data_IF_305545837313
#
_entry.id   IF_305545837313
#
_cell.length_a   1.000
_cell.length_b   1.000
_cell.length_c   1.000
_cell.angle_alpha   90.00
_cell.angle_beta   90.00
_cell.angle_gamma   90.00
#
_symmetry.space_group_name_H-M   'P 1'
#
loop_
_entity.id
_entity.type
_entity.pdbx_description
1 polymer ?
#
# COMPACT_ATOMS: atom_id res chain seq x y z
N UNK A 1 13.30 -2.13 -16.39
CA UNK A 1 12.61 -2.65 -14.96
C UNK A 1 13.77 -1.80 -13.78
N UNK A 2 13.75 -1.07 -13.09
CA UNK A 2 14.63 -1.23 -11.80
C UNK A 2 14.66 -2.59 -11.18
N UNK A 3 16.46 -2.76 -10.54
CA UNK A 3 16.41 -3.87 -9.81
C UNK A 3 15.50 -4.31 -8.83
N UNK A 4 15.43 -5.24 -8.49
CA UNK A 4 14.88 -6.07 -7.35
C UNK A 4 16.10 -5.77 -6.38
N UNK A 5 16.04 -5.67 -5.32
CA UNK A 5 16.57 -6.14 -3.53
C UNK A 5 15.56 -6.58 -2.97
N UNK A 6 16.91 -7.85 -2.46
CA UNK A 6 15.59 -8.78 -1.56
C UNK A 6 16.01 -8.76 0.00
N UNK A 7 15.11 -8.95 0.87
CA UNK A 7 15.59 -8.55 2.40
C UNK A 7 14.77 -10.29 2.89
N UNK A 8 15.84 -10.75 3.22
CA UNK A 8 15.79 -12.20 4.40
C UNK A 8 15.00 -11.82 5.37
N UNK A 9 13.43 -12.58 5.41
CA UNK A 9 12.84 -12.71 6.77
C UNK A 9 12.62 -13.79 7.23
N UNK A 10 11.63 -13.89 8.37
CA UNK A 10 10.95 -15.23 8.61
C UNK A 10 10.08 -15.36 8.01
N UNK A 11 9.05 -14.22 7.05
CA UNK A 11 8.10 -14.76 5.99
C UNK A 11 8.37 -14.34 4.88
N UNK A 12 10.07 -14.83 4.42
CA UNK A 12 10.55 -14.74 3.37
C UNK A 12 11.20 -14.07 2.49
N UNK A 13 11.64 -14.51 1.36
CA UNK A 13 12.69 -13.11 0.88
C UNK A 13 11.98 -11.65 0.27
N UNK A 14 11.64 -10.95 1.04
CA UNK A 14 10.92 -9.93 0.50
C UNK A 14 11.66 -9.15 -0.30
N UNK A 15 10.94 -8.58 -1.39
CA UNK A 15 11.13 -8.08 -2.80
C UNK A 15 11.09 -6.15 -2.53
N UNK A 16 12.18 -5.59 -2.37
CA UNK A 16 11.93 -4.17 -2.67
C UNK A 16 12.36 -3.41 -3.83
N UNK A 17 12.31 -2.46 -3.81
CA UNK A 17 13.13 -1.46 -5.54
C UNK A 17 13.17 -0.22 -3.53
N UNK A 18 14.52 0.61 -4.28
CA UNK A 18 14.82 1.44 -3.16
C UNK A 18 15.83 2.78 -4.09
N UNK A 19 15.24 3.66 -3.79
CA UNK A 19 15.92 5.21 -4.27
C UNK A 19 15.85 6.17 -3.41
N UNK A 20 17.30 6.82 -3.61
CA UNK A 20 18.04 8.01 -2.81
C UNK A 20 18.73 7.55 -1.34
N UNK A 21 18.73 8.80 -0.59
CA UNK A 21 19.32 8.64 0.68
C UNK A 21 18.55 9.10 1.89
N UNK A 22 19.11 9.53 2.61
CA UNK A 22 18.73 9.96 4.05
C UNK A 22 17.86 9.40 4.43
N UNK A 23 16.50 9.89 5.74
CA UNK A 23 15.49 9.07 6.18
C UNK A 23 14.67 8.08 5.17
N UNK A 24 14.10 7.29 5.95
CA UNK A 24 13.75 6.18 4.95
C UNK A 24 12.12 6.52 5.02
N UNK A 25 11.89 6.27 3.52
CA UNK A 25 10.57 6.46 3.23
C UNK A 25 9.45 5.24 2.90
N UNK A 26 8.48 4.35 3.64
CA UNK A 26 8.35 2.92 3.01
C UNK A 26 6.97 2.98 2.33
N UNK A 27 7.04 2.83 1.19
CA UNK A 27 5.71 2.74 0.34
C UNK A 27 5.03 1.31 -0.03
N UNK A 28 3.92 1.41 0.52
CA UNK A 28 3.14 0.27 0.57
C UNK A 28 1.61 0.19 -0.25
N UNK A 29 1.97 -0.81 -1.53
CA UNK A 29 0.78 -0.91 -2.47
C UNK A 29 -0.71 -1.86 -2.09
N UNK A 30 -1.15 -1.95 -2.84
CA UNK A 30 -2.63 -2.97 -2.27
C UNK A 30 -2.43 -4.32 -3.11
N UNK A 31 -3.97 -4.55 -3.35
CA UNK A 31 -4.05 -5.86 -4.35
C UNK A 31 -3.74 -5.96 -5.47
N UNK A 32 -3.21 -6.41 -6.32
CA UNK A 32 -2.80 -7.22 -7.70
C UNK A 32 -1.79 -6.19 -7.93
N UNK A 33 -0.95 -5.05 -7.42
CA UNK A 33 -0.28 -4.17 -7.80
C UNK A 33 1.01 -4.55 -7.33
N UNK A 34 2.00 -4.00 -6.81
CA UNK A 34 3.35 -4.01 -6.51
C UNK A 34 4.09 -2.68 -6.62
N UNK A 35 5.53 -2.67 -6.07
CA UNK A 35 6.17 -1.47 -5.73
C UNK A 35 6.50 -0.23 -6.74
N UNK A 36 6.15 -1.07 -8.15
CA UNK A 36 5.88 -0.28 -9.51
C UNK A 36 4.92 1.01 -8.92
N UNK A 37 3.83 0.70 -8.66
CA UNK A 37 2.59 2.19 -8.64
C UNK A 37 3.28 3.19 -7.69
N UNK A 38 4.67 3.08 -7.17
CA UNK A 38 5.29 4.09 -6.50
C UNK A 38 6.43 5.05 -7.17
N UNK A 39 6.43 4.14 -8.43
CA UNK A 39 8.09 4.83 -8.96
C UNK A 39 8.03 6.21 -9.21
N UNK A 40 6.77 6.72 -9.87
CA UNK A 40 6.94 7.99 -10.19
C UNK A 40 6.55 8.80 -9.40
N UNK A 41 6.37 9.11 -8.19
CA UNK A 41 6.52 9.59 -6.91
C UNK A 41 7.73 9.33 -6.24
N UNK A 42 8.52 8.27 -6.54
CA UNK A 42 9.82 7.97 -5.93
C UNK A 42 10.91 8.83 -7.23
N UNK A 43 10.12 8.97 -8.30
CA UNK A 43 11.40 9.87 -9.23
C UNK A 43 11.25 11.19 -8.15
N UNK A 44 10.22 11.52 -7.53
CA UNK A 44 9.98 13.11 -7.76
C UNK A 44 10.83 13.13 -5.97
N UNK A 45 10.78 12.07 -5.29
CA UNK A 45 10.84 12.12 -3.76
C UNK A 45 12.22 11.67 -3.19
N UNK A 46 13.35 11.13 -4.39
CA UNK A 46 14.42 10.31 -4.14
C UNK A 46 15.29 11.32 -3.93
N UNK A 47 15.58 12.37 -3.63
CA UNK A 47 16.35 13.42 -3.53
C UNK A 47 16.12 13.84 -2.04
N UNK A 48 14.94 13.75 -1.79
CA UNK A 48 14.81 13.95 0.08
C UNK A 48 14.73 13.17 0.86
N UNK A 49 14.36 11.52 0.09
CA UNK A 49 14.27 10.04 1.26
C UNK A 49 14.64 9.25 0.48
N UNK A 50 15.28 8.63 1.40
CA UNK A 50 15.22 6.83 1.01
C UNK A 50 14.16 6.30 0.72
N UNK A 51 13.90 6.28 -0.39
CA UNK A 51 12.56 5.74 -0.75
C UNK A 51 12.80 4.11 -1.28
N UNK A 52 11.91 3.62 -0.21
CA UNK A 52 11.90 1.89 -0.10
C UNK A 52 10.28 1.31 -0.55
N UNK A 53 9.95 1.37 -1.77
CA UNK A 53 8.76 0.51 -2.19
C UNK A 53 8.79 -0.96 -2.13
N UNK A 54 8.08 -1.69 -1.49
CA UNK A 54 8.33 -3.13 -1.16
C UNK A 54 7.13 -3.53 -1.46
N UNK A 55 7.20 -5.10 -2.21
CA UNK A 55 6.59 -6.08 -2.57
C UNK A 55 5.64 -6.90 -1.33
N UNK A 56 4.45 -6.77 -1.20
CA UNK A 56 3.75 -7.63 -0.24
C UNK A 56 3.78 -8.69 -0.81
N UNK A 57 3.49 -9.88 0.52
CA UNK A 57 3.86 -11.17 0.35
C UNK A 57 2.78 -11.68 -0.76
N UNK A 58 2.70 -12.71 -1.80
CA UNK A 58 1.82 -12.82 -2.49
C UNK A 58 1.84 -11.96 -3.47
N UNK A 59 2.99 -10.96 -3.88
CA UNK A 59 2.56 -9.80 -4.52
C UNK A 59 4.34 -9.82 -5.19
N UNK A 60 4.22 -9.03 -6.29
CA UNK A 60 5.66 -8.80 -7.41
C UNK A 60 6.26 -10.09 -7.26
N UNK A 61 7.84 -9.14 -6.76
CA UNK A 61 9.16 -10.97 -6.74
C UNK A 61 8.90 -11.18 -5.49
N UNK A 62 8.42 -10.71 -4.67
CA UNK A 62 8.31 -11.60 -2.90
C UNK A 62 8.13 -12.87 -3.22
N UNK A 63 9.35 -13.30 -2.59
CA UNK A 63 9.50 -15.26 -2.40
C UNK A 63 8.72 -15.72 -1.07
N UNK A 64 7.41 -15.34 -1.19
CA UNK A 64 6.57 -15.87 0.08
C UNK A 64 7.01 -17.18 0.77
N UNK A 65 7.24 -17.70 2.22
CA UNK A 65 7.68 -18.84 2.47
C UNK A 65 6.33 -19.43 2.15
N UNK A 66 6.33 -21.00 2.23
CA UNK A 66 4.73 -21.62 2.25
C UNK A 66 4.19 -21.41 3.81
N UNK A 67 2.81 -21.39 3.29
CA UNK A 67 1.83 -21.14 4.69
C UNK A 67 2.04 -20.51 5.29
N UNK A 68 2.55 -19.11 4.63
CA UNK A 68 2.40 -18.01 5.60
C UNK A 68 1.07 -17.29 5.74
N UNK A 69 0.54 -17.04 7.17
CA UNK A 69 -0.58 -15.90 6.83
C UNK A 69 -0.63 -14.85 5.76
N UNK A 70 -1.27 -14.84 5.41
CA UNK A 70 -1.20 -13.60 4.07
C UNK A 70 -2.62 -12.70 4.56
N UNK A 71 -2.97 -12.72 5.75
CA UNK A 71 -4.13 -11.71 6.13
C UNK A 71 -3.22 -10.46 6.43
N UNK A 72 -4.00 -9.71 6.58
CA UNK A 72 -3.75 -8.19 6.89
C UNK A 72 -2.80 -8.66 8.43
N UNK A 73 -2.80 -9.12 8.83
CA UNK A 73 -2.33 -9.24 10.09
C UNK A 73 -0.82 -9.91 10.03
N UNK A 74 -0.67 -10.51 9.10
CA UNK A 74 0.72 -11.26 8.46
C UNK A 74 1.21 -10.81 7.82
N UNK A 75 0.98 -9.39 6.92
CA UNK A 75 1.23 -8.86 6.43
C UNK A 75 2.33 -7.39 6.54
N UNK A 76 1.29 -7.14 8.00
CA UNK A 76 1.64 -6.41 9.07
C UNK A 76 2.78 -6.87 9.99
N UNK A 77 2.74 -7.83 10.48
CA UNK A 77 3.39 -8.65 10.72
C UNK A 77 5.09 -8.42 9.72
N UNK A 78 4.85 -9.03 8.87
CA UNK A 78 6.18 -8.82 7.83
C UNK A 78 6.45 -7.69 7.73
N UNK A 79 5.66 -6.24 7.39
CA UNK A 79 6.14 -5.32 7.81
C UNK A 79 7.23 -4.59 8.83
N UNK A 80 7.32 -4.89 9.75
CA UNK A 80 7.86 -4.99 11.21
C UNK A 80 9.15 -5.80 10.66
N UNK A 81 8.52 -6.96 10.23
CA UNK A 81 10.47 -7.64 10.28
C UNK A 81 11.29 -7.38 9.05
N UNK A 82 10.49 -7.15 7.75
CA UNK A 82 11.42 -6.27 6.82
C UNK A 82 11.63 -5.05 7.12
N UNK A 83 11.33 -4.20 7.94
CA UNK A 83 11.80 -3.06 8.74
C UNK A 83 13.16 -3.33 9.70
N UNK A 84 13.20 -4.58 10.69
CA UNK A 84 14.23 -4.91 11.24
C UNK A 84 15.10 -5.47 10.42
N UNK A 85 15.22 -6.10 9.08
CA UNK A 85 15.92 -7.19 7.99
C UNK A 85 16.79 -5.62 7.64
N UNK A 86 16.28 -4.59 7.42
CA UNK A 86 16.51 -3.34 6.83
C UNK A 86 17.40 -2.40 8.14
N UNK A 87 17.69 -2.88 9.02
CA UNK A 87 17.84 -1.05 10.24
C UNK A 87 17.15 0.04 9.94
N UNK A 88 15.72 -0.63 9.97
CA UNK A 88 15.15 0.80 10.10
C UNK A 88 14.19 0.71 11.19
N UNK A 89 14.97 2.38 12.05
CA UNK A 89 14.46 2.01 13.53
C UNK A 89 12.97 3.16 12.93
N UNK A 90 12.86 3.99 12.48
CA UNK A 90 11.88 4.96 12.24
C UNK A 90 11.48 4.97 10.64
N UNK A 91 10.40 4.38 10.46
CA UNK A 91 9.97 5.01 8.55
C UNK A 91 9.10 6.09 8.46
N UNK A 92 9.13 7.30 7.55
CA UNK A 92 7.70 7.70 7.32
C UNK A 92 6.98 6.73 6.38
N UNK A 93 5.66 6.17 6.54
CA UNK A 93 5.19 5.03 5.69
C UNK A 93 3.99 5.95 4.91
N UNK A 94 3.76 5.78 3.29
CA UNK A 94 2.72 5.76 2.79
C UNK A 94 2.26 4.49 1.94
N UNK A 95 1.19 4.78 1.94
CA UNK A 95 -0.02 3.34 1.68
C UNK A 95 -1.27 3.89 0.61
N UNK A 96 -1.48 2.73 0.04
CA UNK A 96 -2.57 2.55 -1.06
C UNK A 96 -3.35 1.70 -0.65
N UNK A 97 -4.61 1.49 -1.10
CA UNK A 97 -5.21 0.54 -1.55
C UNK A 97 -5.57 -0.46 0.18
N UNK A 98 -5.62 -1.78 -0.08
CA UNK A 98 -5.21 -2.70 0.86
C UNK A 98 -4.30 -2.24 1.84
N UNK A 99 -2.95 -1.69 0.95
CA UNK A 99 -1.85 -1.45 1.78
C UNK A 99 -2.21 -0.09 2.83
N UNK A 100 -3.47 0.47 2.94
CA UNK A 100 -3.80 1.17 3.84
C UNK A 100 -4.12 0.78 4.79
N UNK A 101 -5.00 -0.83 4.79
CA UNK A 101 -5.63 -1.35 6.26
C UNK A 101 -4.20 -1.74 6.60
N UNK A 102 -3.47 -2.49 5.88
CA UNK A 102 -2.06 -3.61 6.50
C UNK A 102 -1.27 -1.73 7.44
N UNK A 103 -1.28 -1.05 6.85
CA UNK A 103 -0.32 0.22 7.25
C UNK A 103 -0.44 0.53 8.98
N UNK A 104 -2.48 0.48 9.07
CA UNK A 104 -3.19 0.88 9.85
C UNK A 104 -2.47 -0.01 11.34
N UNK A 105 -2.84 -1.28 10.96
CA UNK A 105 -2.25 -2.36 11.89
C UNK A 105 -0.72 -2.50 12.18
N UNK A 106 -0.23 -2.23 11.22
CA UNK A 106 1.44 -2.07 11.53
C UNK A 106 1.59 -0.77 12.29
N UNK A 107 1.35 0.50 11.98
CA UNK A 107 1.85 1.91 12.50
C UNK A 107 0.85 1.92 14.38
N UNK A 108 -0.46 1.24 14.48
CA UNK A 108 -0.81 1.32 15.43
C UNK A 108 -0.39 0.32 16.54
N UNK A 109 0.14 -0.89 16.46
CA UNK A 109 0.91 -2.09 16.66
C UNK A 109 2.13 -1.66 17.41
N UNK A 110 3.39 -0.77 16.51
CA UNK A 110 4.20 -0.34 16.69
C UNK A 110 4.79 1.35 16.50
N UNK A 111 3.71 1.88 17.37
CA UNK A 111 3.97 3.19 17.34
C UNK A 111 5.43 3.99 17.21
N UNK A 112 6.40 3.47 17.69
CA UNK A 112 7.81 3.64 18.38
C UNK A 112 8.37 3.58 16.37
N UNK A 113 8.15 3.13 15.74
CA UNK A 113 8.31 2.76 14.32
C UNK A 113 8.22 3.72 13.62
N UNK A 114 7.08 4.36 13.49
CA UNK A 114 6.16 5.77 12.57
C UNK A 114 7.00 6.97 12.97
N UNK A 115 7.40 7.16 12.10
CA UNK A 115 8.50 8.86 11.96
C UNK A 115 7.10 9.76 11.70
N UNK A 116 6.49 9.68 10.11
CA UNK A 116 5.09 10.15 10.21
C UNK A 116 4.50 8.89 9.17
N UNK A 117 3.00 8.86 8.85
CA UNK A 117 2.40 7.94 8.14
C UNK A 117 1.37 9.40 7.07
N UNK A 118 1.59 8.46 5.57
CA UNK A 118 0.26 8.80 4.93
C UNK A 118 -0.56 7.88 4.39
N UNK A 119 -1.59 8.20 4.64
CA UNK A 119 -2.43 7.01 3.94
C UNK A 119 -3.47 7.48 3.09
N UNK A 120 -3.33 7.01 1.21
CA UNK A 120 -4.32 7.20 0.95
C UNK A 120 -5.51 6.23 0.52
N UNK A 121 -6.32 6.14 -0.80
CA UNK A 121 -7.37 5.79 -0.88
C UNK A 121 -7.35 4.17 -1.07
N UNK A 122 -8.11 3.35 0.39
CA UNK A 122 -8.09 1.98 0.59
C UNK A 122 -8.86 1.90 1.34
N UNK A 123 -8.58 0.15 2.15
CA UNK A 123 -9.36 -0.38 3.29
C UNK A 123 -8.95 0.16 4.49
N UNK A 124 -10.41 0.90 5.31
CA UNK A 124 -10.05 1.19 6.71
C UNK A 124 -11.40 0.98 7.28
N UNK A 125 -11.56 0.44 8.74
CA UNK A 125 -12.23 0.33 9.59
C UNK A 125 -13.25 -1.73 8.98
N UNK A 126 -14.47 -1.26 9.06
CA UNK A 126 -15.52 -2.01 8.30
C UNK A 126 -15.75 -1.73 6.86
N UNK A 127 -15.06 -0.93 5.98
CA UNK A 127 -16.02 -0.86 4.81
C UNK A 127 -15.36 -1.69 3.95
N UNK A 128 -14.46 -2.86 4.52
CA UNK A 128 -13.86 -4.14 3.47
C UNK A 128 -14.71 -5.29 3.83
N UNK A 129 -14.27 -6.25 2.36
CA UNK A 129 -14.08 -5.89 1.59
C UNK A 129 -14.93 -5.37 0.89
N UNK A 130 -14.93 -3.74 0.23
CA UNK A 130 -15.91 -3.12 -0.15
C UNK A 130 -16.67 -3.47 -1.35
N UNK A 131 -17.89 -2.93 -1.50
CA UNK A 131 -18.92 -3.75 -2.25
C UNK A 131 -19.04 -3.98 -3.68
N UNK A 132 -17.58 -3.07 -4.34
CA UNK A 132 -17.10 -2.70 -5.87
C UNK A 132 -16.72 -3.92 -6.15
N UNK A 133 -15.62 -4.47 -5.02
CA UNK A 133 -14.96 -5.91 -4.89
C UNK A 133 -15.35 -7.60 -4.84
N UNK A 134 -16.72 -7.14 -4.69
CA UNK A 134 -17.57 -8.64 -4.16
C UNK A 134 -17.59 -9.29 -5.63
N UNK A 135 -17.06 -8.84 -7.19
CA UNK A 135 -17.20 -10.43 -8.32
C UNK A 135 -15.57 -10.60 -7.95
N UNK A 136 -14.79 -10.11 -7.51
CA UNK A 136 -13.54 -10.45 -7.16
C UNK A 136 -13.14 -11.80 -5.98
N UNK A 137 -13.91 -11.02 -4.94
CA UNK A 137 -14.47 -11.90 -3.68
C UNK A 137 -15.26 -13.13 -4.58
N UNK A 138 -16.18 -13.14 -4.83
CA UNK A 138 -16.93 -14.45 -5.64
C UNK A 138 -15.59 -15.17 -6.46
N UNK A 139 -15.51 -14.67 -7.67
CA UNK A 139 -14.23 -15.33 -8.28
C UNK A 139 -13.44 -16.45 -7.37
N UNK A 140 -12.59 -15.97 -6.24
CA UNK A 140 -11.92 -16.24 -5.15
C UNK A 140 -12.44 -17.38 -4.81
N UNK A 141 -13.57 -17.18 -3.88
CA UNK A 141 -14.30 -18.24 -3.33
C UNK A 141 -14.81 -19.35 -4.26
N UNK A 142 -14.84 -19.12 -6.07
CA UNK A 142 -15.42 -20.20 -6.67
C UNK A 142 -13.76 -21.01 -7.10
N UNK A 143 -12.60 -20.75 -7.00
CA UNK A 143 -11.54 -20.77 -7.37
C UNK A 143 -11.31 -20.59 -9.10
N UNK A 144 -11.66 -19.39 -9.20
CA UNK A 144 -11.84 -18.77 -10.83
C UNK A 144 -10.44 -17.97 -10.68
N UNK A 145 -9.47 -17.40 -9.94
CA UNK A 145 -8.84 -16.17 -9.88
C UNK A 145 -7.37 -17.21 -10.84
N UNK A 146 -7.40 -18.37 -10.92
CA UNK A 146 -6.60 -18.90 -12.15
C UNK A 146 -7.00 -18.60 -13.89
N UNK A 147 -8.17 -18.93 -14.06
CA UNK A 147 -8.71 -18.44 -15.38
C UNK A 147 -8.83 -16.52 -15.33
N UNK A 148 -9.12 -16.00 -14.57
CA UNK A 148 -9.08 -14.57 -14.84
C UNK A 148 -7.48 -14.33 -14.87
N UNK A 149 -6.54 -14.82 -14.08
CA UNK A 149 -5.17 -14.57 -14.08
C UNK A 149 -4.80 -14.67 -15.75
N UNK A 150 -4.74 -16.12 -15.57
CA UNK A 150 -4.43 -16.50 -17.40
C UNK A 150 -5.24 -15.40 -18.65
N UNK A 151 -6.54 -15.23 -18.92
CA UNK A 151 -6.78 -14.28 -19.42
C UNK A 151 -6.43 -13.17 -19.47
N UNK A 152 -5.82 -12.47 -18.39
CA UNK A 152 -5.21 -11.11 -18.18
C UNK A 152 -3.52 -11.34 -18.69
N UNK A 153 -2.65 -12.55 -18.45
CA UNK A 153 -1.72 -13.11 -19.09
C UNK A 153 -2.07 -12.63 -20.56
N UNK A 154 -2.66 -13.52 -21.13
CA UNK A 154 -2.93 -13.79 -22.51
C UNK A 154 -3.47 -12.44 -23.58
N UNK A 155 -4.13 -11.77 -23.00
CA UNK A 155 -4.60 -10.46 -23.53
C UNK A 155 -4.50 -9.27 -22.69
N UNK A 156 -3.44 -8.81 -22.75
CA UNK A 156 -3.20 -6.74 -21.81
C UNK A 156 -4.52 -5.86 -22.17
N UNK A 157 -5.42 -6.12 -23.23
CA UNK A 157 -6.50 -5.47 -22.78
C UNK A 157 -7.64 -6.09 -21.84
N UNK A 158 -7.70 -7.15 -21.87
CA UNK A 158 -8.15 -7.41 -20.99
C UNK A 158 -7.78 -7.41 -19.59
N UNK A 159 -6.34 -6.92 -19.15
CA UNK A 159 -5.89 -6.94 -18.21
C UNK A 159 -6.21 -5.28 -18.16
N UNK A 160 -6.12 -4.54 -19.33
CA UNK A 160 -6.43 -3.09 -19.20
C UNK A 160 -7.43 -2.67 -18.41
N UNK A 161 -8.96 -3.29 -19.16
CA UNK A 161 -10.01 -3.38 -18.61
C UNK A 161 -10.49 -3.69 -16.96
N UNK A 162 -9.80 -4.63 -16.92
CA UNK A 162 -9.67 -5.16 -15.23
C UNK A 162 -9.20 -3.86 -14.46
N UNK A 163 -8.10 -3.44 -14.63
CA UNK A 163 -7.47 -2.04 -14.10
C UNK A 163 -8.57 -0.65 -14.35
N UNK A 164 -8.86 -0.66 -15.25
CA UNK A 164 -9.55 0.75 -15.47
C UNK A 164 -10.50 1.33 -14.57
N UNK A 165 -11.03 0.28 -13.54
CA UNK A 165 -12.01 0.75 -12.63
C UNK A 165 -10.94 1.73 -11.59
N UNK A 166 -9.90 1.52 -11.42
CA UNK A 166 -9.26 1.98 -10.44
C UNK A 166 -8.24 3.28 -11.05
N UNK A 167 -8.11 4.00 -12.34
CA UNK A 167 -7.58 4.87 -12.89
C UNK A 167 -8.38 5.22 -13.75
N UNK A 168 -7.80 6.94 -14.01
CA UNK A 168 -8.18 8.17 -14.52
C UNK A 168 -8.46 7.96 -15.95
N UNK A 169 -6.94 7.32 -16.24
CA UNK A 169 -6.74 7.22 -17.58
C UNK A 169 -6.24 6.03 -17.95
N UNK A 170 -6.62 4.82 -17.65
CA UNK A 170 -6.32 3.81 -18.25
C UNK A 170 -5.56 3.00 -19.56
N UNK A 171 -6.58 4.08 -20.33
CA UNK A 171 -5.68 3.77 -22.18
C UNK A 171 -4.37 4.63 -21.83
N UNK A 172 -3.53 5.05 -20.71
CA UNK A 172 -2.04 5.45 -20.77
C UNK A 172 -1.51 4.47 -19.82
N UNK A 173 -2.07 3.34 -19.60
CA UNK A 173 -0.97 2.01 -18.75
C UNK A 173 -0.61 1.27 -20.02
N UNK A 174 1.12 1.28 -19.87
CA UNK A 174 1.85 0.75 -20.71
C UNK A 174 1.39 -0.58 -20.79
N UNK A 175 1.82 -1.33 -22.08
CA UNK A 175 1.67 -2.92 -22.16
C UNK A 175 3.21 -3.13 -20.75
N UNK A 176 3.89 -2.38 -21.23
CA UNK A 176 5.57 -3.20 -20.50
C UNK A 176 4.57 -2.81 -18.52
N UNK A 177 3.78 -1.43 -18.04
CA UNK A 177 3.25 -1.47 -16.52
C UNK A 177 2.45 -2.63 -16.39
N UNK A 178 1.59 -3.17 -17.75
CA UNK A 178 0.44 -4.40 -17.24
C UNK A 178 1.15 -5.25 -16.95
N UNK A 179 2.11 -5.49 -17.99
CA UNK A 179 2.78 -6.77 -17.68
C UNK A 179 3.61 -7.09 -16.21
N UNK A 180 4.08 -5.91 -15.89
CA UNK A 180 5.05 -5.85 -14.78
C UNK A 180 3.92 -5.70 -13.06
N UNK A 181 2.20 -5.71 -13.64
CA UNK A 181 1.75 -5.87 -12.60
C UNK A 181 1.02 -7.26 -12.42
N UNK A 182 0.58 -8.04 -13.95
CA UNK A 182 0.46 -9.28 -14.09
C UNK A 182 0.83 -10.65 -14.25
N UNK A 183 2.07 -10.50 -14.49
CA UNK A 183 3.37 -11.61 -14.68
C UNK A 183 3.57 -12.35 -13.24
N UNK A 184 4.07 -10.97 -12.59
CA UNK A 184 4.18 -12.12 -11.26
C UNK A 184 3.36 -12.27 -10.28
N UNK A 185 1.82 -11.90 -10.96
CA UNK A 185 0.68 -12.73 -10.38
C UNK A 185 0.44 -13.92 -10.86
N UNK A 186 0.73 -14.41 -12.10
CA UNK A 186 -0.27 -15.29 -12.48
C UNK A 186 0.73 -16.11 -13.39
N UNK A 187 2.04 -15.73 -13.44
CA UNK A 187 2.85 -16.46 -13.93
C UNK A 187 3.45 -18.26 -14.10
N UNK A 188 2.93 -18.62 -12.64
CA UNK A 188 2.47 -19.74 -12.26
C UNK A 188 1.06 -19.93 -11.45
N UNK A 189 1.02 -21.71 -11.36
CA UNK A 189 0.02 -22.00 -10.80
C UNK A 189 -0.03 -21.48 -9.04
N UNK A 190 1.66 -21.62 -8.41
CA UNK A 190 1.80 -21.61 -7.17
C UNK A 190 1.71 -20.27 -6.82
N UNK A 191 1.84 -19.27 -7.82
CA UNK A 191 1.83 -17.35 -7.59
C UNK A 191 0.41 -17.69 -7.60
N UNK A 192 -0.52 -17.60 -9.08
CA UNK A 192 -2.05 -17.89 -8.34
C UNK A 192 -2.87 -17.88 -7.41
N UNK A 193 -2.16 -19.25 -6.50
CA UNK A 193 -2.88 -19.94 -5.52
C UNK A 193 -2.36 -18.75 -3.96
N UNK A 194 -1.62 -18.26 -4.08
CA UNK A 194 -0.73 -17.61 -3.00
C UNK A 194 -1.86 -16.52 -3.68
N UNK A 195 -1.95 -15.64 -4.33
CA UNK A 195 -2.78 -14.48 -4.37
C UNK A 195 -4.65 -15.15 -4.16
N UNK A 196 -5.13 -15.92 -4.83
CA UNK A 196 -6.11 -16.66 -4.37
C UNK A 196 -6.01 -16.59 -2.82
N UNK A 197 -5.48 -17.44 -1.93
CA UNK A 197 -4.66 -17.00 -0.55
C UNK A 197 -5.27 -15.64 -0.20
N UNK A 198 -4.01 -14.53 -0.66
CA UNK A 198 -4.46 -13.62 -0.04
C UNK A 198 -5.48 -12.68 0.21
N UNK A 199 -6.23 -12.72 -1.17
CA UNK A 199 -8.25 -12.89 -1.44
C UNK A 199 -8.77 -13.07 -0.26
N UNK A 200 -8.64 -14.45 -0.32
CA UNK A 200 -9.42 -15.47 0.74
C UNK A 200 -9.41 -14.99 2.38
N UNK A 201 -7.98 -14.11 2.58
CA UNK A 201 -7.97 -13.83 3.70
C UNK A 201 -8.28 -12.46 3.65
N UNK A 202 -9.06 -11.28 3.34
CA UNK A 202 -9.07 -10.22 3.10
C UNK A 202 -10.68 -10.08 4.25
N UNK A 203 -10.11 -9.20 5.29
CA UNK A 203 -11.25 -9.40 6.57
C UNK A 203 -11.20 -7.89 7.44
N UNK A 204 -11.78 -7.27 7.54
CA UNK A 204 -12.08 -6.28 8.28
C UNK A 204 -11.61 -6.35 9.68
N UNK A 205 -11.98 -7.30 10.71
CA UNK A 205 -12.01 -7.53 11.80
C UNK A 205 -10.71 -7.51 12.97
N UNK A 206 -9.79 -7.09 12.44
CA UNK A 206 -8.70 -6.61 12.50
C UNK A 206 -8.55 -5.13 13.10
N UNK A 207 -8.99 -4.68 11.90
CA UNK A 207 -8.55 -2.84 11.71
C UNK A 207 -10.12 -2.70 12.24
N UNK A 208 -11.23 -3.30 12.82
CA UNK A 208 -11.95 -2.41 13.58
C UNK A 208 -11.63 -2.64 14.85
N UNK A 209 -11.09 -4.14 15.41
CA UNK A 209 -10.01 -4.12 16.49
C UNK A 209 -9.23 -3.19 16.71
N UNK A 210 -8.30 -2.47 16.25
CA UNK A 210 -7.44 -1.54 16.16
C UNK A 210 -7.49 -0.30 16.43
N UNK A 211 -9.15 0.19 16.00
CA UNK A 211 -9.36 1.40 16.43
C UNK A 211 -8.79 2.31 17.29
N UNK A 212 -8.83 1.51 18.85
CA UNK A 212 -8.91 2.27 20.30
C UNK A 212 -7.17 2.43 19.91
N UNK A 213 -6.02 1.65 19.48
CA UNK A 213 -4.95 2.09 19.34
C UNK A 213 -4.46 3.16 17.98
N UNK A 214 -5.56 3.14 17.05
CA UNK A 214 -5.14 4.03 16.28
C UNK A 214 -5.72 5.48 16.73
N UNK A 215 -6.90 5.55 17.89
CA UNK A 215 -6.85 7.15 18.51
C UNK A 215 -5.66 6.95 19.39
N UNK A 216 -5.00 6.41 20.20
CA UNK A 216 -3.55 6.95 20.93
C UNK A 216 -2.13 7.15 19.58
N UNK A 217 -2.51 6.93 18.60
CA UNK A 217 -1.21 7.01 17.58
C UNK A 217 -0.62 8.40 17.44
N UNK A 218 0.20 8.98 17.82
CA UNK A 218 0.48 10.45 18.06
C UNK A 218 1.20 10.87 16.57
N UNK A 219 1.61 9.84 15.88
CA UNK A 219 2.48 9.71 14.67
C UNK A 219 1.47 11.21 13.91
N UNK A 220 2.68 11.98 13.46
CA UNK A 220 2.40 13.00 12.40
C UNK A 220 1.39 12.69 11.07
N UNK A 221 -0.06 12.49 11.05
CA UNK A 221 -0.44 11.68 9.75
C UNK A 221 -1.48 13.04 8.89
N UNK A 222 -1.49 12.19 7.52
CA UNK A 222 -1.97 13.09 6.70
C UNK A 222 -2.83 11.99 5.71
N UNK A 223 -4.10 12.34 5.56
CA UNK A 223 -4.72 11.95 4.60
C UNK A 223 -4.44 12.19 3.37
N UNK A 224 -4.48 11.32 2.00
CA UNK A 224 -4.67 12.41 0.76
C UNK A 224 -5.49 11.18 -0.36
N UNK A 225 -6.56 12.04 -0.31
CA UNK A 225 -7.69 11.25 -1.09
C UNK A 225 -7.95 11.31 -2.31
N UNK A 226 -8.65 10.41 -3.07
CA UNK A 226 -8.82 10.69 -4.74
C UNK A 226 -10.65 10.84 -4.45
N UNK A 227 -11.55 11.92 -5.07
CA UNK A 227 -12.96 11.78 -4.54
C UNK A 227 -13.43 10.81 -5.83
N UNK A 228 -12.96 10.57 -6.68
CA UNK A 228 -13.60 9.49 -8.34
C UNK A 228 -13.07 8.34 -7.75
N UNK A 229 -12.95 8.10 -6.78
CA UNK A 229 -12.75 6.35 -6.21
C UNK A 229 -13.98 6.03 -5.86
N UNK A 230 -14.41 4.78 -6.47
CA UNK A 230 -15.37 3.54 -6.68
C UNK A 230 -15.45 2.99 -5.53
N UNK A 231 -14.35 2.04 -5.37
CA UNK A 231 -14.20 1.62 -4.08
C UNK A 231 -14.14 2.22 -2.64
N UNK A 232 -13.98 3.33 -2.30
CA UNK A 232 -13.68 3.98 -1.00
C UNK A 232 -13.65 5.47 -1.11
N UNK A 233 -14.84 5.64 -0.68
CA UNK A 233 -15.81 6.76 0.08
C UNK A 233 -14.91 7.86 0.37
N UNK A 234 -15.02 8.90 0.68
CA UNK A 234 -14.19 10.22 0.80
C UNK A 234 -14.37 10.62 2.83
N UNK A 235 -15.82 10.01 2.34
CA UNK A 235 -15.84 9.55 4.36
C UNK A 235 -15.07 8.75 5.18
N UNK A 236 -14.35 8.05 4.19
CA UNK A 236 -13.66 6.85 4.82
C UNK A 236 -12.05 7.89 5.52
N UNK A 237 -11.93 8.76 4.48
CA UNK A 237 -10.42 9.47 4.65
C UNK A 237 -11.00 10.53 5.87
N UNK A 238 -12.14 11.26 5.62
CA UNK A 238 -12.99 12.14 6.97
C UNK A 238 -12.40 11.25 8.33
N UNK A 239 -13.09 9.86 8.56
CA UNK A 239 -12.91 8.88 9.31
C UNK A 239 -11.58 8.62 10.10
N UNK A 240 -10.52 8.57 9.03
CA UNK A 240 -9.32 8.36 9.41
C UNK A 240 -8.90 9.89 9.98
N UNK A 241 -9.04 11.02 9.44
CA UNK A 241 -8.94 12.05 10.33
C UNK A 241 -8.94 12.14 11.81
N UNK A 242 -10.43 11.81 11.58
CA UNK A 242 -11.50 11.86 13.30
C UNK A 242 -10.84 10.77 14.07
N UNK A 243 -10.32 9.71 13.45
CA UNK A 243 -9.86 8.36 14.80
C UNK A 243 -8.68 8.74 14.51
N UNK A 244 -7.43 8.62 14.03
CA UNK A 244 -6.33 8.79 14.42
C UNK A 244 -5.91 9.95 15.14
N UNK A 245 -5.33 9.57 16.55
CA UNK A 245 -4.83 11.22 17.13
C UNK A 245 -3.60 11.77 16.92
N UNK A 246 -2.73 11.77 15.95
CA UNK A 246 -1.60 12.36 15.30
C UNK A 246 -2.33 12.46 13.99
N UNK A 247 -3.68 12.20 13.17
CA UNK A 247 -4.34 12.92 12.17
C UNK A 247 -4.37 14.39 12.52
N UNK A 248 -4.19 15.54 11.11
CA UNK A 248 -4.48 16.54 11.18
C UNK A 248 -5.15 17.18 9.88
N UNK A 249 -5.63 16.35 8.92
CA UNK A 249 -6.19 17.21 7.89
C UNK A 249 -6.30 16.24 6.88
N UNK A 250 -7.00 16.46 6.14
CA UNK A 250 -7.58 15.52 4.54
C UNK A 250 -7.18 16.43 3.65
N UNK A 251 -6.38 15.93 2.17
CA UNK A 251 -6.29 16.51 1.21
C UNK A 251 -6.62 15.92 -0.04
N UNK A 252 -7.76 16.49 -0.39
CA UNK A 252 -8.72 15.94 -1.12
C UNK A 252 -8.18 16.31 -2.87
N UNK A 253 -8.27 15.49 -3.89
CA UNK A 253 -8.10 14.96 -5.18
C UNK A 253 -9.29 14.92 -5.86
N UNK A 254 -9.78 16.00 -6.62
CA UNK A 254 -11.30 15.84 -7.54
C UNK A 254 -11.39 15.12 -8.56
N UNK A 255 -11.82 13.89 -8.16
CA UNK A 255 -11.95 12.77 -9.43
C UNK A 255 -10.61 12.16 -9.76
N UNK A 256 -9.65 11.91 -8.83
CA UNK A 256 -9.03 11.63 -8.90
C UNK A 256 -9.45 9.85 -8.60
N UNK A 257 -8.66 8.76 -8.87
CA UNK A 257 -9.46 7.34 -8.37
C UNK A 257 -8.42 7.13 -7.52
N UNK A 258 -8.21 5.46 -7.57
CA UNK A 258 -7.50 5.03 -6.67
C UNK A 258 -6.22 4.43 -6.68
N UNK A 259 -5.80 4.44 -7.87
CA UNK A 259 -4.71 4.42 -8.39
C UNK A 259 -3.75 6.05 -8.95
N UNK A 260 -4.38 6.81 -8.15
CA UNK A 260 -3.78 8.34 -8.38
C UNK A 260 -2.36 8.35 -8.24
N UNK A 261 -1.50 7.31 -7.08
CA UNK A 261 -0.17 7.37 -6.60
C UNK A 261 0.54 7.86 -7.78
N UNK A 262 0.45 6.59 -8.85
CA UNK A 262 1.21 6.93 -10.13
C UNK A 262 0.20 7.82 -11.83
N UNK A 263 -1.01 8.25 -11.91
CA UNK A 263 -1.24 9.40 -12.59
C UNK A 263 -1.16 10.83 -12.07
N UNK A 264 -1.20 10.55 -10.84
CA UNK A 264 -1.09 12.19 -9.92
C UNK A 264 0.02 12.38 -8.45
N UNK A 265 1.91 11.95 -9.55
CA UNK A 265 2.60 11.70 -8.60
C UNK A 265 3.25 13.17 -8.31
N UNK A 266 2.73 14.02 -8.93
CA UNK A 266 3.05 15.40 -8.37
C UNK A 266 2.29 16.21 -7.04
N UNK A 267 1.32 15.85 -7.29
CA UNK A 267 0.50 16.21 -6.49
C UNK A 267 0.66 15.56 -4.81
N UNK A 268 1.03 14.64 -5.31
CA UNK A 268 1.16 13.41 -4.22
C UNK A 268 2.63 14.09 -3.50
N UNK A 269 3.44 13.85 -4.65
CA UNK A 269 5.26 13.99 -4.07
C UNK A 269 5.08 15.86 -3.54
N UNK A 270 4.37 16.67 -3.83
CA UNK A 270 3.74 17.98 -2.96
C UNK A 270 3.54 17.69 -1.45
N UNK A 271 2.43 16.85 -1.35
CA UNK A 271 2.01 16.56 0.02
C UNK A 271 2.48 16.09 1.02
N UNK A 272 3.51 14.84 0.03
CA UNK A 272 4.72 14.22 0.95
C UNK A 272 5.85 15.24 1.48
N UNK A 273 6.10 15.94 0.67
CA UNK A 273 7.29 17.15 1.10
C UNK A 273 7.01 17.97 1.93
N UNK A 274 5.69 18.07 2.15
CA UNK A 274 4.98 19.21 3.63
C UNK A 274 4.90 18.19 4.25
N UNK A 275 4.41 17.55 4.40
CA UNK A 275 3.84 16.46 5.12
C UNK A 275 5.10 16.41 6.36
N UNK A 276 6.10 15.85 5.55
CA UNK A 276 7.27 14.86 6.07
C UNK A 276 8.24 16.29 6.48
N UNK A 277 7.94 17.55 5.84
CA UNK A 277 9.06 18.78 6.55
C UNK A 277 8.06 19.25 8.27
N UNK A 278 6.59 19.30 8.35
CA UNK A 278 5.71 19.59 9.58
C UNK A 278 6.57 18.21 10.56
N UNK A 279 6.40 17.26 10.12
CA UNK A 279 6.93 16.28 11.24
C UNK A 279 8.54 16.20 11.54
N UNK A 280 9.56 16.24 10.81
CA UNK A 280 10.75 16.90 11.33
C UNK A 280 10.79 17.79 12.62
N UNK A 281 9.74 18.89 12.01
CA UNK A 281 9.73 20.33 13.22
C UNK A 281 8.82 19.67 14.40
N UNK A 282 8.11 19.16 14.17
CA UNK A 282 7.52 18.27 15.65
C UNK A 282 8.55 17.74 16.11
N UNK A 283 8.92 16.47 15.03
CA UNK A 283 9.76 15.57 16.26
C UNK A 283 10.91 16.46 17.01
N UNK A 284 11.62 17.79 16.37
CA UNK A 284 12.94 18.19 16.66
C UNK A 284 12.35 18.77 18.06
N UNK A 285 10.60 19.43 18.26
CA UNK A 285 10.12 20.07 19.33
C UNK A 285 10.08 19.12 20.33
N UNK A 286 9.86 18.20 20.36
CA UNK A 286 9.56 17.08 21.45
C UNK A 286 11.14 16.87 22.30
N UNK A 287 11.84 16.42 21.11
CA UNK A 287 13.55 16.16 21.76
C UNK A 287 13.96 17.29 22.60
N UNK A 288 14.06 18.46 22.47
CA UNK A 288 14.11 19.45 22.68
C UNK A 288 13.54 19.85 24.28
N UNK A 289 12.78 18.91 24.42
CA UNK A 289 11.59 19.33 25.92
C UNK A 289 11.70 18.25 26.81
N UNK A 290 12.77 16.97 26.49
CA UNK A 290 13.27 15.69 27.15
C UNK A 290 14.36 15.83 27.93
#
# INVERSE_FOLDING_TARGET
MEKRLYASTPFGDIAYTERGSGPAALFVHGVFLNGNLWRPAIDRLSGVRRCIAVDLMAHGATRTRPDQDLSFDGQAAMLLAFCDALGLDQVDVVSNDSGTAIVQLFAARNPGRIRSLTLTNGDVHDNFPPPAAEPMMVAAKQGLIPEVGQRMLADLEDARAQFAVGYEHPERLSADTLRAYVEPLFSSPERTKEVERFILAIDCRSNVAVEPLLRRLMAPTLVVWGTGDIFFGIEWAHWLRDTIGGARRVIELPDAKLFFPEERPDELAAALREHWQYAECVGAGTAASA
#
